data_IF_861608269989
#
_entry.id   IF_861608269989
#
_cell.length_a   1.000
_cell.length_b   1.000
_cell.length_c   1.000
_cell.angle_alpha   90.00
_cell.angle_beta   90.00
_cell.angle_gamma   90.00
#
_symmetry.space_group_name_H-M   'P 1'
#
loop_
_entity.id
_entity.type
_entity.pdbx_description
1 polymer ?
#
# COMPACT_ATOMS: atom_id res chain seq x y z
N UNK A 1 -48.64 1.61 -59.79
CA UNK A 1 -47.46 0.70 -59.59
C UNK A 1 -46.38 1.74 -58.30
N UNK A 2 -46.47 1.10 -57.27
CA UNK A 2 -45.51 1.70 -56.23
C UNK A 2 -43.81 0.72 -55.91
N UNK A 3 -43.16 1.40 -55.93
CA UNK A 3 -42.10 0.81 -55.50
C UNK A 3 -42.14 0.65 -53.68
N UNK A 4 -42.05 -0.54 -53.53
CA UNK A 4 -41.44 -0.90 -51.99
C UNK A 4 -40.19 -0.06 -51.62
N UNK A 5 -40.56 0.56 -49.90
CA UNK A 5 -38.90 1.37 -49.64
C UNK A 5 -38.66 0.14 -48.21
N UNK A 6 -37.28 0.01 -48.41
CA UNK A 6 -36.75 -1.33 -47.43
C UNK A 6 -36.05 -0.33 -47.04
N UNK A 7 -36.61 -0.23 -45.34
CA UNK A 7 -35.83 0.24 -44.52
C UNK A 7 -34.26 -0.49 -43.88
N UNK A 8 -33.40 0.07 -43.85
CA UNK A 8 -31.77 -0.75 -43.84
C UNK A 8 -32.21 -0.54 -42.05
N UNK A 9 -31.98 -1.48 -41.73
CA UNK A 9 -32.12 -1.84 -40.04
C UNK A 9 -30.39 -1.04 -39.92
N UNK A 10 -30.22 -0.01 -38.97
CA UNK A 10 -28.76 -0.29 -38.71
C UNK A 10 -28.45 -1.17 -36.80
N UNK A 11 -27.37 -1.97 -37.98
CA UNK A 11 -27.24 -2.89 -36.88
C UNK A 11 -26.33 -2.20 -35.50
N UNK A 12 -26.89 -2.36 -34.47
CA UNK A 12 -25.71 -1.97 -33.36
C UNK A 12 -25.35 -3.12 -32.64
N UNK A 13 -23.68 -2.71 -33.10
CA UNK A 13 -22.32 -3.53 -32.68
C UNK A 13 -22.76 -3.57 -31.31
N UNK A 14 -22.98 -4.99 -30.37
CA UNK A 14 -23.48 -4.84 -29.28
C UNK A 14 -21.74 -4.46 -28.74
N UNK A 15 -21.44 -3.88 -28.02
CA UNK A 15 -20.14 -4.21 -27.04
C UNK A 15 -20.42 -5.17 -25.86
N UNK A 16 -19.49 -5.69 -26.36
CA UNK A 16 -18.76 -6.89 -25.74
C UNK A 16 -18.78 -6.59 -24.81
N UNK A 17 -20.00 -7.31 -23.53
CA UNK A 17 -19.52 -7.63 -21.90
C UNK A 17 -19.39 -8.22 -21.46
N UNK A 18 -18.59 -9.37 -22.32
CA UNK A 18 -17.96 -10.73 -21.76
C UNK A 18 -16.44 -10.60 -21.72
N UNK A 19 -15.83 -9.75 -21.21
CA UNK A 19 -14.72 -9.40 -21.36
C UNK A 19 -13.59 -8.59 -20.28
N UNK A 20 -14.69 -8.40 -19.26
CA UNK A 20 -14.20 -7.82 -17.75
C UNK A 20 -14.18 -9.48 -17.11
N UNK A 21 -12.69 -10.05 -17.39
CA UNK A 21 -12.60 -10.86 -16.15
C UNK A 21 -12.22 -10.15 -14.65
N UNK A 22 -13.72 -10.78 -13.57
CA UNK A 22 -13.49 -10.54 -12.34
C UNK A 22 -11.99 -9.67 -12.17
N UNK A 23 -11.76 -8.76 -11.06
CA UNK A 23 -10.73 -8.59 -11.07
C UNK A 23 -10.83 -9.56 -9.30
N UNK A 24 -10.21 -10.78 -9.47
CA UNK A 24 -10.33 -11.74 -8.54
C UNK A 24 -9.88 -10.82 -7.30
N UNK A 25 -11.10 -11.73 -6.69
CA UNK A 25 -11.31 -10.46 -5.44
C UNK A 25 -9.78 -10.27 -4.29
N UNK A 26 -10.24 -9.08 -4.54
CA UNK A 26 -9.14 -7.92 -3.54
C UNK A 26 -9.45 -9.22 -2.13
N UNK A 27 -9.29 -9.30 -1.52
CA UNK A 27 -9.28 -10.17 -0.26
C UNK A 27 -8.74 -8.85 0.74
N UNK A 28 -9.68 -8.48 1.67
CA UNK A 28 -9.50 -7.80 2.48
C UNK A 28 -8.46 -7.98 3.57
N UNK A 29 -7.30 -7.53 3.91
CA UNK A 29 -6.24 -7.58 4.25
C UNK A 29 -6.59 -6.89 5.81
N UNK A 30 -7.16 -7.28 6.91
CA UNK A 30 -6.40 -6.35 8.23
C UNK A 30 -4.92 -6.64 8.65
N UNK A 31 -4.77 -5.78 9.13
CA UNK A 31 -3.22 -5.81 9.69
C UNK A 31 -2.41 -7.13 10.27
N UNK A 32 -3.42 -7.38 10.67
CA UNK A 32 -3.28 -9.26 11.40
C UNK A 32 -3.14 -9.89 10.40
N UNK A 33 -3.70 -9.60 8.88
CA UNK A 33 -3.34 -10.62 8.28
C UNK A 33 -2.19 -10.24 7.47
N UNK A 34 -1.29 -9.40 7.77
CA UNK A 34 -0.04 -9.34 7.12
C UNK A 34 1.13 -10.25 7.66
N UNK A 35 1.77 -11.07 6.86
CA UNK A 35 2.72 -11.66 7.43
C UNK A 35 4.21 -11.37 6.67
N UNK A 36 4.86 -11.31 7.71
CA UNK A 36 6.60 -10.51 7.01
C UNK A 36 6.98 -11.81 7.81
N UNK A 37 8.30 -12.08 6.89
CA UNK A 37 9.72 -13.38 7.44
C UNK A 37 11.03 -12.11 7.38
N UNK A 38 11.44 -12.01 8.66
CA UNK A 38 12.62 -11.92 9.02
C UNK A 38 14.08 -12.65 9.09
N UNK A 39 14.68 -13.08 7.70
CA UNK A 39 15.62 -14.08 7.68
C UNK A 39 16.83 -12.70 8.27
N UNK A 40 17.59 -13.13 9.24
CA UNK A 40 19.32 -13.24 9.75
C UNK A 40 19.60 -12.99 10.53
N UNK A 41 20.84 -13.61 10.69
CA UNK A 41 21.61 -14.50 11.89
C UNK A 41 22.11 -14.27 12.92
N UNK A 42 21.74 -12.16 13.11
CA UNK A 42 22.06 -11.50 14.07
C UNK A 42 19.90 -11.42 14.53
N UNK A 43 19.76 -11.97 15.99
CA UNK A 43 18.68 -12.16 16.08
C UNK A 43 18.06 -10.66 17.10
N UNK A 44 19.22 -9.71 17.10
CA UNK A 44 18.67 -8.29 17.18
C UNK A 44 18.18 -7.27 16.48
N UNK A 45 18.76 -8.25 14.85
CA UNK A 45 18.07 -7.14 13.58
C UNK A 45 16.27 -7.56 13.60
N UNK A 46 15.93 -9.10 14.14
CA UNK A 46 14.55 -9.57 14.25
C UNK A 46 14.17 -8.71 15.32
N UNK A 47 14.45 -8.53 16.85
CA UNK A 47 13.84 -7.94 17.53
C UNK A 47 13.78 -6.42 17.21
N UNK A 48 14.43 -5.92 16.56
CA UNK A 48 14.71 -4.37 16.22
C UNK A 48 13.46 -3.83 14.99
N UNK A 49 13.31 -5.02 13.89
CA UNK A 49 12.13 -4.82 13.05
C UNK A 49 10.45 -5.33 13.96
N UNK A 50 10.69 -5.93 14.83
CA UNK A 50 9.57 -6.36 15.57
C UNK A 50 8.71 -5.01 16.35
N UNK A 51 10.07 -4.42 17.10
CA UNK A 51 9.56 -3.33 17.80
C UNK A 51 9.37 -1.94 17.25
N UNK A 52 10.10 -2.10 15.73
CA UNK A 52 9.70 -0.84 14.72
C UNK A 52 8.41 -0.93 13.98
N UNK A 53 7.75 -1.90 13.92
CA UNK A 53 6.78 -2.43 13.35
C UNK A 53 5.21 -2.90 14.11
N UNK A 54 5.30 -2.83 15.67
CA UNK A 54 4.91 -3.14 16.70
C UNK A 54 3.47 -2.23 16.78
N UNK A 55 3.22 -1.37 16.34
CA UNK A 55 2.20 -0.10 16.15
C UNK A 55 1.28 -0.86 15.28
N UNK A 56 1.96 -1.26 14.35
CA UNK A 56 1.30 -1.82 13.31
C UNK A 56 0.44 -3.38 13.00
N UNK A 57 0.17 -4.32 14.67
CA UNK A 57 -0.20 -5.37 14.47
C UNK A 57 0.12 -6.68 13.60
N UNK A 58 1.44 -6.72 12.65
CA UNK A 58 1.64 -7.63 11.63
C UNK A 58 1.98 -8.43 12.21
N UNK A 59 1.45 -9.93 11.55
CA UNK A 59 2.21 -10.96 12.14
C UNK A 59 4.30 -11.24 11.39
N UNK A 60 4.62 -11.11 12.61
CA UNK A 60 6.21 -11.20 12.43
C UNK A 60 6.87 -12.56 12.58
N UNK A 61 7.49 -13.05 11.55
CA UNK A 61 8.35 -14.51 12.13
C UNK A 61 9.79 -14.27 11.97
N UNK A 62 10.73 -14.38 13.29
CA UNK A 62 12.06 -14.34 13.30
C UNK A 62 12.58 -15.44 13.15
N UNK A 63 13.34 -15.39 11.68
CA UNK A 63 14.13 -16.86 11.58
C UNK A 63 15.80 -16.57 11.57
N UNK A 64 16.45 -16.47 12.55
CA UNK A 64 18.10 -16.15 13.07
C UNK A 64 18.59 -17.78 13.22
N UNK A 65 18.40 -19.11 12.75
CA UNK A 65 18.73 -20.15 12.79
C UNK A 65 18.23 -20.53 11.26
N UNK A 66 19.53 -20.98 10.78
CA UNK A 66 20.09 -21.31 9.43
C UNK A 66 18.76 -22.62 8.98
N UNK A 67 19.10 -23.61 9.92
CA UNK A 67 18.26 -24.68 9.16
C UNK A 67 16.94 -24.58 9.31
N UNK A 68 16.53 -23.55 10.03
CA UNK A 68 14.99 -23.23 10.05
C UNK A 68 14.21 -22.32 8.64
N UNK A 69 15.31 -21.82 7.88
CA UNK A 69 14.54 -20.98 6.73
C UNK A 69 13.66 -21.68 5.89
N UNK A 70 14.27 -22.94 5.49
CA UNK A 70 13.29 -23.10 4.49
C UNK A 70 12.43 -23.82 4.94
N UNK A 71 12.23 -24.69 5.89
CA UNK A 71 11.02 -25.06 6.46
C UNK A 71 10.17 -24.04 6.84
N UNK A 72 10.83 -22.87 7.85
CA UNK A 72 9.50 -21.29 7.56
C UNK A 72 8.72 -20.66 6.47
N UNK A 73 10.00 -20.77 5.17
CA UNK A 73 9.27 -20.50 4.16
C UNK A 73 8.26 -21.16 3.56
N UNK A 74 8.87 -22.82 3.13
CA UNK A 74 8.01 -23.50 3.41
C UNK A 74 6.42 -23.93 4.15
N UNK A 75 6.39 -23.72 5.10
CA UNK A 75 5.07 -23.90 6.03
C UNK A 75 4.46 -22.80 6.27
N UNK A 76 4.78 -21.36 5.35
CA UNK A 76 3.85 -20.31 5.46
C UNK A 76 4.12 -19.34 4.09
N UNK A 77 2.85 -18.70 4.03
CA UNK A 77 3.07 -18.05 2.58
C UNK A 77 3.07 -16.58 3.29
N UNK A 78 4.31 -15.65 3.32
CA UNK A 78 4.59 -13.90 3.30
C UNK A 78 4.30 -13.27 2.74
N UNK A 79 4.15 -12.42 2.84
CA UNK A 79 3.59 -10.79 1.90
C UNK A 79 4.94 -10.16 1.89
N UNK A 80 5.82 -9.95 3.05
CA UNK A 80 7.28 -9.58 3.28
C UNK A 80 8.29 -10.42 3.62
N UNK A 81 9.56 -10.76 2.82
CA UNK A 81 10.49 -11.00 3.44
C UNK A 81 11.77 -9.80 3.41
N UNK A 82 12.16 -9.76 4.29
CA UNK A 82 13.15 -9.08 5.20
C UNK A 82 14.60 -10.01 5.21
N UNK A 83 15.37 -9.90 4.24
CA UNK A 83 16.35 -11.12 4.17
C UNK A 83 17.93 -10.78 4.26
N UNK A 84 18.60 -10.72 5.02
CA UNK A 84 19.75 -10.63 5.25
C UNK A 84 20.55 -11.23 3.74
N UNK A 85 21.21 -9.65 2.98
CA UNK A 85 22.16 -10.78 1.56
C UNK A 85 23.00 -11.19 2.63
N UNK A 86 23.55 -11.48 3.33
CA UNK A 86 25.16 -12.46 3.50
C UNK A 86 24.40 -13.18 5.00
N UNK A 87 24.30 -14.27 4.65
CA UNK A 87 24.26 -15.53 5.63
C UNK A 87 25.48 -16.67 5.75
N UNK A 88 25.90 -16.77 6.94
CA UNK A 88 26.93 -17.84 7.05
C UNK A 88 26.45 -19.28 6.30
N UNK A 89 27.26 -19.52 5.74
CA UNK A 89 27.19 -20.78 5.23
C UNK A 89 26.15 -20.98 3.50
N UNK A 90 25.51 -19.51 3.29
CA UNK A 90 25.04 -19.29 1.98
C UNK A 90 25.48 -18.20 1.15
N UNK A 91 25.23 -19.09 -0.64
CA UNK A 91 25.47 -18.09 -1.34
C UNK A 91 24.17 -17.72 -1.27
N UNK A 92 24.60 -15.88 -1.16
CA UNK A 92 23.53 -15.12 -1.64
C UNK A 92 22.47 -14.86 -3.05
N UNK A 93 22.83 -15.31 -3.65
CA UNK A 93 22.45 -15.72 -5.21
C UNK A 93 21.62 -16.76 -4.93
N UNK A 94 22.21 -17.53 -3.99
CA UNK A 94 20.89 -19.34 -3.90
C UNK A 94 20.17 -18.68 -3.17
N UNK A 95 19.76 -18.26 -2.01
CA UNK A 95 19.33 -17.73 -0.94
C UNK A 95 18.25 -16.69 -2.00
N UNK A 96 18.37 -15.39 -2.11
CA UNK A 96 17.39 -15.50 -2.95
C UNK A 96 16.81 -15.94 -4.35
N UNK A 97 16.72 -17.07 -4.78
CA UNK A 97 16.33 -18.02 -5.80
C UNK A 97 15.44 -18.80 -4.82
N UNK A 98 15.85 -19.29 -3.84
CA UNK A 98 14.96 -20.16 -2.73
C UNK A 98 13.81 -19.29 -2.41
N UNK A 99 14.24 -18.01 -2.00
CA UNK A 99 13.25 -17.19 -1.60
C UNK A 99 12.15 -16.82 -2.60
N UNK A 100 12.23 -16.55 -3.66
CA UNK A 100 11.89 -16.96 -4.63
C UNK A 100 10.78 -17.55 -5.26
N UNK A 101 11.41 -19.01 -5.39
CA UNK A 101 10.53 -19.81 -5.78
C UNK A 101 9.71 -20.49 -4.94
N UNK A 102 10.18 -20.53 -2.97
CA UNK A 102 8.66 -20.89 -1.83
C UNK A 102 7.88 -19.50 -1.89
N UNK A 103 8.37 -18.86 -2.53
CA UNK A 103 7.43 -16.94 -1.79
C UNK A 103 7.56 -16.42 -3.08
N UNK A 104 6.60 -16.71 -4.34
CA UNK A 104 6.69 -15.73 -5.61
C UNK A 104 6.10 -14.76 -5.35
N UNK A 105 5.13 -14.71 -4.63
CA UNK A 105 4.26 -13.59 -4.47
C UNK A 105 4.89 -12.56 -3.29
N UNK A 106 5.75 -12.70 -2.34
CA UNK A 106 6.41 -11.91 -1.76
C UNK A 106 7.01 -10.85 -2.28
N UNK A 107 6.80 -9.77 -1.31
CA UNK A 107 8.24 -8.59 -1.73
C UNK A 107 9.17 -9.19 -0.79
N UNK A 108 10.35 -8.90 -1.60
CA UNK A 108 11.85 -9.25 -0.84
C UNK A 108 12.29 -7.89 -0.51
N UNK A 109 12.85 -7.12 0.32
CA UNK A 109 13.37 -6.26 0.76
C UNK A 109 14.86 -6.99 1.31
N UNK A 110 16.17 -6.52 0.81
CA UNK A 110 17.91 -6.89 1.33
C UNK A 110 18.07 -5.78 2.07
N UNK A 111 18.34 -6.49 3.42
CA UNK A 111 19.25 -5.56 4.32
C UNK A 111 20.66 -6.25 4.13
N UNK A 112 21.56 -5.59 4.53
CA UNK A 112 23.31 -5.84 4.36
C UNK A 112 24.44 -5.34 4.68
N UNK A 113 25.62 -5.39 5.70
CA UNK A 113 26.00 -5.05 6.38
C UNK A 113 27.57 -4.45 4.97
N UNK A 114 27.32 -5.29 3.97
CA UNK A 114 28.09 -5.32 2.95
C UNK A 114 28.16 -4.89 1.80
N UNK A 115 27.62 -3.73 1.81
CA UNK A 115 26.98 -3.42 0.06
C UNK A 115 27.73 -3.23 -0.81
N UNK A 116 27.74 -3.83 -2.00
CA UNK A 116 28.14 -3.76 -3.31
C UNK A 116 28.12 -3.51 -4.50
N UNK A 117 28.24 -2.99 -5.60
CA UNK A 117 27.72 -2.89 -6.81
C UNK A 117 27.19 -4.04 -7.20
N UNK A 118 27.60 -5.33 -7.00
CA UNK A 118 27.21 -6.60 -7.82
C UNK A 118 26.55 -7.10 -6.70
N UNK A 119 25.90 -6.83 -5.15
CA UNK A 119 25.02 -7.27 -4.74
C UNK A 119 24.25 -6.40 -4.89
N UNK A 120 24.12 -5.19 -5.41
CA UNK A 120 22.96 -4.39 -6.21
C UNK A 120 22.60 -4.88 -7.21
N UNK A 121 23.07 -5.35 -7.70
CA UNK A 121 22.99 -5.63 -9.26
C UNK A 121 22.11 -6.80 -9.50
N UNK A 122 22.40 -7.65 -8.08
CA UNK A 122 21.93 -9.05 -8.15
C UNK A 122 20.34 -8.82 -7.26
N UNK A 123 20.04 -7.83 -6.90
CA UNK A 123 18.98 -7.85 -6.36
C UNK A 123 18.11 -7.11 -7.50
N UNK A 124 18.71 -5.99 -7.97
CA UNK A 124 17.99 -5.62 -9.08
C UNK A 124 17.28 -6.91 -10.31
N UNK A 125 18.46 -7.36 -10.35
CA UNK A 125 18.12 -8.94 -11.50
C UNK A 125 16.89 -9.89 -10.38
N UNK A 126 17.20 -9.87 -9.66
CA UNK A 126 16.07 -10.94 -8.62
C UNK A 126 14.79 -10.02 -8.53
N UNK A 127 14.56 -8.72 -8.82
CA UNK A 127 13.59 -8.24 -8.96
C UNK A 127 13.11 -7.79 -7.15
N UNK A 128 14.17 -7.63 -6.31
CA UNK A 128 13.54 -7.19 -5.11
C UNK A 128 12.98 -6.11 -4.97
N UNK A 129 12.02 -5.79 -4.14
CA UNK A 129 12.04 -4.22 -3.71
C UNK A 129 12.03 -3.54 -3.47
N UNK A 130 13.59 -3.60 -2.42
CA UNK A 130 14.35 -2.37 -2.18
C UNK A 130 15.61 -3.02 -1.26
N UNK A 131 16.71 -2.43 -1.32
CA UNK A 131 18.16 -2.39 -0.63
C UNK A 131 18.43 -1.91 0.10
N UNK A 132 18.37 -2.26 1.61
CA UNK A 132 19.11 -1.70 2.46
C UNK A 132 20.10 -1.61 2.98
N UNK A 133 21.20 -0.54 3.54
CA UNK A 133 22.49 -0.96 4.06
C UNK A 133 22.42 -1.27 5.57
N UNK A 134 23.33 -1.84 6.28
CA UNK A 134 23.28 -2.00 7.81
C UNK A 134 24.39 -0.82 8.08
N UNK A 135 24.44 0.19 9.14
CA UNK A 135 23.54 0.19 9.83
C UNK A 135 22.47 1.19 9.10
N UNK A 136 21.19 0.97 9.45
CA UNK A 136 20.21 1.44 8.69
C UNK A 136 18.93 2.29 9.92
N UNK A 137 18.33 3.32 10.13
CA UNK A 137 17.63 4.18 10.24
C UNK A 137 16.30 3.61 10.88
N UNK A 138 15.56 3.16 11.92
CA UNK A 138 14.23 2.65 11.88
C UNK A 138 13.31 3.14 11.26
N UNK A 139 13.37 4.66 11.12
CA UNK A 139 12.29 4.94 9.79
C UNK A 139 12.61 4.77 8.78
N UNK A 140 13.79 4.47 8.39
CA UNK A 140 14.13 4.34 6.73
C UNK A 140 13.76 2.33 6.74
N UNK A 141 13.58 1.51 7.36
CA UNK A 141 13.04 0.78 7.51
C UNK A 141 11.67 0.06 7.97
N UNK A 142 11.26 1.18 8.61
CA UNK A 142 9.46 1.39 8.57
C UNK A 142 8.84 2.22 7.36
N UNK A 143 9.64 3.00 6.92
CA UNK A 143 9.34 3.50 5.46
C UNK A 143 9.17 2.73 4.24
N UNK A 144 10.48 1.92 4.66
CA UNK A 144 10.22 0.97 3.41
C UNK A 144 9.11 -0.56 3.48
N UNK A 145 9.29 -0.80 4.60
CA UNK A 145 8.21 -1.79 4.37
C UNK A 145 6.84 -1.25 4.43
N UNK A 146 6.15 -0.04 4.91
CA UNK A 146 4.99 0.84 4.29
C UNK A 146 4.97 0.44 3.25
N UNK A 147 5.74 1.44 2.29
CA UNK A 147 5.94 1.54 0.91
C UNK A 147 5.56 0.52 0.11
N UNK A 148 6.19 -0.98 0.54
CA UNK A 148 6.08 -2.11 0.32
C UNK A 148 4.74 -3.09 0.05
N UNK A 149 4.22 -2.17 1.19
CA UNK A 149 2.99 -3.26 1.56
C UNK A 149 1.87 -2.23 0.76
N UNK A 150 1.84 -1.18 0.91
CA UNK A 150 1.11 0.05 -0.30
C UNK A 150 1.24 -0.65 -1.57
N UNK A 151 2.36 -0.97 -2.20
CA UNK A 151 2.29 -0.76 -3.56
C UNK A 151 1.66 -2.17 -3.85
N UNK A 152 1.44 -3.04 -3.07
CA UNK A 152 0.45 -4.23 -3.17
C UNK A 152 -0.54 -4.14 -2.85
N UNK A 153 -1.07 -2.92 -2.22
CA UNK A 153 -2.34 -2.60 -1.54
C UNK A 153 -3.03 -3.73 -0.25
N UNK A 154 -1.79 -3.76 0.41
CA UNK A 154 -2.14 -5.01 1.81
C UNK A 154 -2.25 -3.79 2.67
N UNK A 155 -1.37 -2.30 2.65
CA UNK A 155 -2.15 -1.70 3.70
C UNK A 155 -3.15 -0.98 3.29
N UNK A 156 -4.16 -1.09 3.84
CA UNK A 156 -5.66 -0.37 4.06
C UNK A 156 -5.24 0.26 5.70
N UNK A 157 -5.62 1.60 5.24
CA UNK A 157 -5.99 2.53 6.55
C UNK A 157 -7.76 1.54 6.50
N UNK A 158 -7.63 1.92 8.55
CA UNK A 158 -8.51 1.55 8.84
C UNK A 158 -9.98 2.79 8.24
N UNK A 159 -11.23 2.32 8.16
CA UNK A 159 -12.22 3.55 7.44
C UNK A 159 -12.24 4.73 8.50
N UNK A 160 -11.70 4.42 9.53
CA UNK A 160 -11.13 5.75 10.99
C UNK A 160 -9.56 6.64 10.26
N UNK A 161 -8.83 5.64 9.87
CA UNK A 161 -7.61 6.77 9.73
C UNK A 161 -8.21 6.94 8.44
N UNK A 162 -8.74 6.58 7.21
CA UNK A 162 -9.15 7.03 5.94
C UNK A 162 -10.21 8.43 6.33
N UNK A 163 -10.93 8.46 7.12
CA UNK A 163 -11.53 9.49 7.40
C UNK A 163 -10.87 10.65 8.00
N UNK A 164 -10.08 10.32 9.18
CA UNK A 164 -9.02 11.69 9.47
C UNK A 164 -8.22 11.98 8.70
N UNK A 165 -7.18 11.45 8.12
CA UNK A 165 -6.75 11.92 7.05
C UNK A 165 -6.87 12.39 5.94
N UNK A 166 -8.41 12.33 5.31
CA UNK A 166 -9.33 12.94 4.53
C UNK A 166 -9.39 14.50 4.88
N UNK A 167 -10.19 14.10 6.52
CA UNK A 167 -10.63 15.37 7.17
C UNK A 167 -9.50 16.29 7.54
N UNK A 168 -8.46 16.00 7.01
CA UNK A 168 -6.96 16.63 7.98
C UNK A 168 -7.01 17.23 6.82
N UNK A 169 -6.49 16.53 5.37
CA UNK A 169 -6.57 17.10 3.91
C UNK A 169 -7.63 17.81 3.50
N UNK A 170 -8.81 17.99 3.63
CA UNK A 170 -9.51 18.81 3.53
C UNK A 170 -9.13 19.91 4.26
N UNK A 171 -9.29 20.55 5.81
CA UNK A 171 -8.98 21.17 6.63
C UNK A 171 -7.96 22.06 5.96
N UNK A 172 -6.34 21.61 5.58
CA UNK A 172 -5.45 21.81 4.84
C UNK A 172 -5.86 22.70 4.06
N UNK A 173 -6.42 22.25 3.12
CA UNK A 173 -6.85 22.53 1.75
C UNK A 173 -7.92 23.97 2.21
N UNK A 174 -8.61 24.20 2.84
CA UNK A 174 -9.63 25.04 3.43
C UNK A 174 -8.76 26.62 3.69
N UNK A 175 -8.39 25.74 4.57
CA UNK A 175 -6.80 26.89 5.43
C UNK A 175 -5.86 27.54 4.15
N UNK A 176 -5.22 26.42 3.39
CA UNK A 176 -4.36 27.37 2.43
C UNK A 176 -5.10 28.85 1.60
N UNK A 177 -6.31 28.35 1.74
CA UNK A 177 -6.88 29.16 1.00
C UNK A 177 -8.10 30.11 1.77
N UNK A 178 -7.88 30.61 3.08
CA UNK A 178 -8.04 31.39 3.76
C UNK A 178 -9.64 31.59 4.17
N UNK A 179 -10.08 30.23 3.71
CA UNK A 179 -11.36 29.94 4.43
C UNK A 179 -11.67 29.95 5.22
N UNK A 180 -12.47 30.21 5.88
CA UNK A 180 -13.56 29.90 7.46
C UNK A 180 -14.00 28.78 7.12
N UNK A 181 -14.61 27.99 8.42
CA UNK A 181 -15.31 27.23 8.27
C UNK A 181 -17.05 27.04 7.70
N UNK A 182 -17.62 28.48 7.93
CA UNK A 182 -18.70 28.82 7.92
C UNK A 182 -18.42 29.39 6.34
N UNK A 183 -17.65 29.89 5.70
CA UNK A 183 -17.67 30.58 4.25
C UNK A 183 -17.30 29.01 3.37
N UNK A 184 -17.01 28.39 3.69
CA UNK A 184 -16.79 26.71 3.29
C UNK A 184 -18.43 25.71 3.15
N UNK A 185 -18.74 26.09 4.64
CA UNK A 185 -20.18 25.35 4.57
C UNK A 185 -21.01 26.17 3.64
N UNK A 186 -20.93 27.48 3.44
CA UNK A 186 -22.22 28.29 2.57
C UNK A 186 -21.74 27.99 1.39
N UNK A 187 -20.14 27.98 0.88
CA UNK A 187 -19.65 27.61 -0.26
C UNK A 187 -19.91 26.38 -1.18
N UNK A 188 -20.37 25.05 0.18
CA UNK A 188 -20.56 24.19 -0.74
C UNK A 188 -22.45 23.41 -0.37
N UNK A 189 -22.67 24.27 0.02
CA UNK A 189 -24.13 23.84 0.45
C UNK A 189 -23.94 23.18 1.71
N UNK A 190 -23.55 22.80 2.64
CA UNK A 190 -23.04 21.54 3.82
C UNK A 190 -23.00 22.47 5.18
N UNK A 191 -24.06 21.53 6.23
CA UNK A 191 -24.14 22.36 6.96
C UNK A 191 -22.49 22.73 8.12
N UNK A 192 -22.61 23.46 8.70
CA UNK A 192 -21.17 24.11 9.37
C UNK A 192 -21.04 22.49 10.54
N UNK A 193 -21.83 21.97 11.39
CA UNK A 193 -21.75 21.26 12.37
C UNK A 193 -21.36 20.06 11.10
N UNK A 194 -21.78 19.33 9.83
CA UNK A 194 -21.56 17.88 9.34
C UNK A 194 -20.17 18.88 8.86
N UNK A 195 -19.73 19.82 8.23
CA UNK A 195 -18.47 19.74 7.69
C UNK A 195 -17.23 20.13 8.80
N UNK A 196 -17.63 20.28 9.96
CA UNK A 196 -17.14 20.33 10.72
C UNK A 196 -16.07 18.86 11.33
N UNK A 197 -17.66 18.41 11.53
CA UNK A 197 -17.52 16.70 11.84
C UNK A 197 -16.68 15.96 10.87
N UNK A 198 -16.78 15.97 9.50
CA UNK A 198 -15.90 15.73 8.20
C UNK A 198 -14.53 16.11 8.27
N UNK A 199 -14.18 17.23 8.57
CA UNK A 199 -12.66 17.62 9.19
C UNK A 199 -11.85 17.19 10.44
N UNK A 200 -12.70 16.47 11.26
CA UNK A 200 -11.87 15.87 12.50
C UNK A 200 -12.46 14.26 12.15
N UNK A 201 -12.97 13.81 11.04
CA UNK A 201 -12.49 12.32 10.68
C UNK A 201 -13.80 11.54 11.44
N UNK A 202 -15.10 12.19 12.40
CA UNK A 202 -15.44 11.84 12.91
C UNK A 202 -17.19 11.53 12.17
N UNK A 203 -17.34 12.27 11.03
CA UNK A 203 -18.35 11.42 10.16
C UNK A 203 -17.65 11.53 8.65
N UNK A 204 -18.47 9.84 8.08
CA UNK A 204 -17.65 9.52 6.85
C UNK A 204 -18.58 10.91 6.08
N UNK A 205 -18.43 11.22 4.90
CA UNK A 205 -18.91 12.05 3.99
C UNK A 205 -18.96 11.19 2.51
N UNK A 206 -20.27 10.96 1.82
CA UNK A 206 -21.03 10.33 0.83
C UNK A 206 -20.24 11.04 -0.46
N UNK A 207 -19.80 10.49 -1.72
CA UNK A 207 -19.23 10.88 -2.75
C UNK A 207 -19.78 11.65 -3.30
N UNK A 208 -21.03 12.06 -3.49
CA UNK A 208 -21.77 13.99 -3.42
C UNK A 208 -20.98 14.67 -2.67
N UNK A 209 -21.06 14.47 -0.80
CA UNK A 209 -20.47 15.43 -0.43
C UNK A 209 -19.08 15.80 -0.87
N UNK A 210 -18.21 14.53 -0.90
CA UNK A 210 -17.03 14.79 -1.19
C UNK A 210 -17.03 15.69 -2.65
N UNK A 211 -17.61 15.34 -3.63
CA UNK A 211 -17.69 16.34 -4.52
C UNK A 211 -17.97 17.86 -4.60
N UNK A 212 -19.01 17.83 -3.84
CA UNK A 212 -19.64 19.60 -3.46
C UNK A 212 -18.31 20.09 -2.49
N UNK A 213 -17.34 19.64 -1.74
CA UNK A 213 -15.98 19.89 -1.10
C UNK A 213 -14.90 19.86 -1.99
N UNK A 214 -14.79 19.06 -3.07
CA UNK A 214 -13.66 19.54 -3.68
C UNK A 214 -13.83 20.84 -5.07
N UNK A 215 -15.43 21.00 -5.20
CA UNK A 215 -15.67 22.17 -5.97
C UNK A 215 -15.63 23.20 -5.15
N UNK A 216 -15.76 23.11 -4.01
CA UNK A 216 -15.58 24.76 -3.01
C UNK A 216 -13.99 24.60 -3.12
N UNK A 217 -13.37 23.73 -2.59
CA UNK A 217 -11.79 23.67 -2.49
C UNK A 217 -11.07 23.91 -4.18
N UNK A 218 -12.02 23.93 -5.32
CA UNK A 218 -11.43 24.05 -6.16
C UNK A 218 -10.18 23.32 -6.62
N UNK A 219 -10.72 21.97 -6.16
CA UNK A 219 -9.40 20.77 -6.53
C UNK A 219 -10.39 19.52 -7.10
N UNK A 220 -9.72 18.91 -7.66
CA UNK A 220 -10.92 17.32 -8.15
C UNK A 220 -10.94 16.15 -6.50
N UNK A 221 -12.03 15.64 -6.83
CA UNK A 221 -11.84 14.81 -5.76
C UNK A 221 -10.66 13.52 -5.62
N UNK A 222 -9.99 13.62 -6.87
CA UNK A 222 -8.97 12.41 -6.94
C UNK A 222 -7.58 13.21 -5.67
N UNK A 223 -7.64 14.40 -6.17
CA UNK A 223 -6.91 15.01 -5.45
C UNK A 223 -6.78 15.28 -4.18
N UNK A 224 -7.93 15.19 -3.22
CA UNK A 224 -8.43 15.33 -2.14
C UNK A 224 -7.73 13.50 -1.38
N UNK A 225 -7.49 12.59 -2.21
CA UNK A 225 -7.25 11.62 -1.78
C UNK A 225 -5.54 10.95 -2.30
N UNK A 226 -5.17 11.85 -3.16
CA UNK A 226 -4.03 12.01 -3.13
C UNK A 226 -2.68 12.94 -2.14
N UNK A 227 -3.33 13.70 -1.30
CA UNK A 227 -3.15 13.86 0.09
C UNK A 227 -2.88 12.95 0.85
N UNK A 228 -3.74 12.13 1.38
CA UNK A 228 -4.08 11.04 1.77
C UNK A 228 -2.75 10.11 2.12
N UNK A 229 -2.33 9.69 0.83
CA UNK A 229 -1.44 9.24 0.30
C UNK A 229 -0.06 9.52 0.67
N UNK A 230 0.25 10.73 0.47
CA UNK A 230 1.50 11.50 1.16
C UNK A 230 1.67 11.52 2.27
N UNK A 231 1.09 11.68 3.05
CA UNK A 231 1.45 11.38 4.67
C UNK A 231 1.80 10.20 5.21
N UNK A 232 1.90 8.99 4.84
CA UNK A 232 1.84 7.57 5.03
C UNK A 232 3.79 7.42 4.65
#
# INVERSE_FOLDING_TARGET
MAPTNKSGGAETEGLDQDNMKPIEGGRMYSAGDVRIIVIDDDPAIGRLVEATLAEHEFNISVVSDLHKIEPALLGTQYHVVILDYVLPGFESAEMLKLVKHTQPDASIIVVTAFPSIDSALQCLRAHTFDYLTKPFQVEALKKTVMRCLESRGLLRLSEEALREQLGAAIRERRKALGLTLAEMAKRTSISLGYLSQIELGKNSASIETLYRIALGLRVRVADLFQSVQASL
#
